data_IF_587836853892
#
_entry.id   IF_587836853892
#
_cell.length_a   1.000
_cell.length_b   1.000
_cell.length_c   1.000
_cell.angle_alpha   90.00
_cell.angle_beta   90.00
_cell.angle_gamma   90.00
#
_symmetry.space_group_name_H-M   'P 1'
#
loop_
_entity.id
_entity.type
_entity.pdbx_description
1 polymer ?
#
# COMPACT_ATOMS: atom_id res chain seq x y z
N UNK A 1 17.08 -20.49 -3.53
CA UNK A 1 15.79 -20.04 -3.34
C UNK A 1 15.56 -18.40 -3.33
N UNK A 2 14.72 -18.07 -4.03
CA UNK A 2 14.15 -16.90 -3.77
C UNK A 2 14.28 -15.90 -2.49
N UNK A 3 14.84 -15.16 -2.06
CA UNK A 3 14.91 -14.50 -0.31
C UNK A 3 14.15 -13.44 -0.77
N UNK A 4 13.19 -13.50 0.29
CA UNK A 4 12.17 -12.50 0.09
C UNK A 4 12.71 -11.44 1.77
N UNK A 5 12.13 -10.38 1.48
CA UNK A 5 12.30 -9.23 3.00
C UNK A 5 10.90 -9.60 3.06
N UNK A 6 10.09 -9.30 4.15
CA UNK A 6 8.46 -8.87 4.35
C UNK A 6 8.42 -8.09 5.53
N UNK A 7 7.39 -7.60 5.77
CA UNK A 7 6.64 -6.50 6.50
C UNK A 7 5.14 -6.85 6.64
N UNK A 8 4.40 -6.84 7.91
CA UNK A 8 3.10 -7.25 8.28
C UNK A 8 2.83 -8.33 7.24
N UNK A 9 3.42 -9.34 7.08
CA UNK A 9 2.89 -10.64 6.88
C UNK A 9 3.88 -11.81 7.77
N UNK A 10 2.39 -13.12 7.40
CA UNK A 10 3.37 -14.34 7.97
C UNK A 10 4.45 -14.90 7.64
N UNK A 11 5.61 -15.12 7.89
CA UNK A 11 6.93 -16.02 7.40
C UNK A 11 6.13 -17.28 7.23
N UNK A 12 5.91 -17.79 7.60
CA UNK A 12 4.68 -19.06 7.14
C UNK A 12 4.12 -18.93 5.66
N UNK A 13 3.35 -17.75 5.87
CA UNK A 13 2.39 -18.18 4.55
C UNK A 13 3.47 -17.39 3.33
N UNK A 14 4.72 -17.06 4.00
CA UNK A 14 5.39 -17.17 2.17
C UNK A 14 6.78 -17.73 2.39
N UNK A 15 6.65 -18.83 2.82
CA UNK A 15 7.81 -19.72 3.11
C UNK A 15 7.45 -20.75 1.64
N UNK A 16 6.17 -20.76 1.24
CA UNK A 16 5.94 -22.00 -0.20
C UNK A 16 6.75 -21.38 -1.32
N UNK A 17 7.21 -19.58 -1.02
CA UNK A 17 7.40 -19.10 -2.83
C UNK A 17 8.85 -18.70 -2.74
N UNK A 18 9.42 -18.55 -1.36
CA UNK A 18 10.77 -18.23 -1.20
C UNK A 18 11.31 -18.28 0.29
N UNK A 19 12.37 -17.90 0.73
CA UNK A 19 13.04 -17.90 2.03
C UNK A 19 12.78 -16.43 2.24
N UNK A 20 12.79 -16.14 3.29
CA UNK A 20 12.15 -15.19 4.08
C UNK A 20 13.77 -14.76 5.05
N UNK A 21 14.16 -13.62 4.61
CA UNK A 21 15.17 -12.92 5.24
C UNK A 21 14.94 -11.73 5.95
N UNK A 22 15.49 -11.70 7.16
CA UNK A 22 15.54 -10.64 7.90
C UNK A 22 15.94 -8.99 7.29
N UNK A 23 16.95 -9.01 6.72
CA UNK A 23 17.68 -7.61 6.51
C UNK A 23 17.07 -7.29 4.82
N UNK A 24 16.75 -6.45 4.24
CA UNK A 24 16.62 -6.27 3.02
C UNK A 24 17.70 -6.05 2.38
N UNK A 25 18.67 -5.74 2.79
CA UNK A 25 20.47 -5.85 1.88
C UNK A 25 20.64 -7.45 1.26
N UNK A 26 19.78 -8.34 1.83
CA UNK A 26 20.08 -9.98 1.74
C UNK A 26 18.89 -10.25 0.82
N UNK A 27 18.22 -9.95 0.98
CA UNK A 27 16.79 -9.84 -0.10
C UNK A 27 17.10 -9.55 -1.52
N UNK A 28 16.18 -10.46 -2.27
CA UNK A 28 15.91 -10.33 -4.02
C UNK A 28 14.81 -9.62 -4.24
N UNK A 29 13.41 -9.50 -3.20
CA UNK A 29 12.37 -8.93 -3.58
C UNK A 29 11.95 -8.12 -2.38
N UNK A 30 11.63 -7.50 -2.09
CA UNK A 30 10.32 -6.97 -0.52
C UNK A 30 8.66 -6.92 -0.80
N UNK A 31 8.24 -7.30 -0.03
CA UNK A 31 6.99 -7.47 0.10
C UNK A 31 6.24 -6.71 1.59
N UNK A 32 6.03 -5.46 0.95
CA UNK A 32 5.42 -4.59 2.14
C UNK A 32 3.83 -4.46 2.04
N UNK A 33 3.48 -4.86 3.32
CA UNK A 33 1.64 -4.63 3.70
C UNK A 33 2.05 -3.38 4.39
N UNK A 34 0.99 -2.70 3.88
CA UNK A 34 1.01 -1.28 4.74
C UNK A 34 -0.57 -1.10 5.18
N UNK A 35 -0.64 -0.71 6.28
CA UNK A 35 -2.42 0.59 5.88
C UNK A 35 -2.26 1.43 5.25
N UNK A 36 -3.62 1.79 5.10
CA UNK A 36 -3.42 3.35 5.07
C UNK A 36 -3.01 4.48 5.40
N UNK A 37 -2.57 5.76 5.75
CA UNK A 37 -1.92 6.18 6.69
C UNK A 37 -3.07 7.10 7.23
N UNK A 38 -2.47 7.49 8.55
CA UNK A 38 -3.05 7.64 9.41
C UNK A 38 -2.61 8.21 10.90
N UNK A 39 -3.22 9.43 11.47
CA UNK A 39 -2.88 9.91 12.58
C UNK A 39 -2.60 9.33 13.72
N UNK A 40 -1.86 8.44 14.73
CA UNK A 40 -2.06 8.08 16.10
C UNK A 40 -2.40 9.20 16.72
N UNK A 41 -3.67 8.95 17.37
CA UNK A 41 -4.30 10.08 18.31
C UNK A 41 -4.58 9.49 19.73
N UNK A 42 -4.23 10.20 20.87
CA UNK A 42 -4.02 9.96 22.16
C UNK A 42 -5.75 10.15 22.92
N UNK A 43 -6.54 9.26 23.06
CA UNK A 43 -7.73 9.02 23.42
C UNK A 43 -8.16 8.04 23.81
N UNK A 44 -9.22 7.49 24.56
CA UNK A 44 -9.39 6.13 24.88
C UNK A 44 -10.88 5.82 23.49
N UNK A 45 -11.21 6.95 23.09
CA UNK A 45 -12.33 6.85 21.94
C UNK A 45 -11.46 7.58 20.76
N UNK A 46 -10.33 8.41 20.79
CA UNK A 46 -10.04 8.46 19.44
C UNK A 46 -9.06 8.19 19.24
N UNK A 47 -8.28 7.03 20.02
CA UNK A 47 -7.43 6.20 19.66
C UNK A 47 -7.77 5.19 18.86
N UNK A 48 -9.32 4.96 18.92
CA UNK A 48 -9.85 3.55 17.70
C UNK A 48 -10.28 4.23 16.60
N UNK A 49 -9.79 5.43 16.20
CA UNK A 49 -9.91 6.12 14.68
C UNK A 49 -9.20 6.14 14.00
N UNK A 50 -9.23 5.12 12.46
CA UNK A 50 -8.12 5.97 12.16
C UNK A 50 -8.23 7.57 11.01
N UNK A 51 -7.76 8.27 11.52
CA UNK A 51 -8.50 9.88 10.95
C UNK A 51 -7.22 10.77 10.64
N UNK A 52 -7.36 11.96 10.37
CA UNK A 52 -6.02 12.81 10.34
C UNK A 52 -5.79 12.93 8.55
N UNK A 53 -4.90 13.49 8.63
CA UNK A 53 -3.66 13.48 7.02
C UNK A 53 -3.91 11.94 6.12
N UNK A 54 -3.86 12.30 4.86
CA UNK A 54 -4.01 10.91 3.78
C UNK A 54 -2.54 10.61 3.53
N UNK A 55 -1.55 11.21 3.61
CA UNK A 55 -0.05 10.62 3.45
C UNK A 55 0.75 10.41 4.42
N UNK A 56 1.54 9.28 4.24
CA UNK A 56 2.92 9.20 4.81
C UNK A 56 3.72 10.40 5.34
N UNK A 57 3.85 10.85 6.99
CA UNK A 57 4.60 11.70 7.08
C UNK A 57 6.33 10.96 7.71
N UNK A 58 6.94 11.75 7.75
CA UNK A 58 8.51 11.07 8.20
C UNK A 58 7.80 11.15 9.67
N UNK A 59 9.18 9.98 10.24
CA UNK A 59 10.06 9.22 9.86
C UNK A 59 9.66 8.30 8.60
N UNK A 60 8.38 7.68 8.95
CA UNK A 60 8.04 6.44 8.11
C UNK A 60 7.67 6.42 6.54
N UNK A 61 8.09 7.28 5.81
CA UNK A 61 7.81 7.87 4.49
C UNK A 61 8.92 7.75 4.11
N UNK A 62 10.19 8.12 4.65
CA UNK A 62 11.82 7.83 4.42
C UNK A 62 11.57 6.21 4.22
N UNK A 63 11.29 6.12 5.72
CA UNK A 63 11.64 4.48 5.98
C UNK A 63 11.27 3.37 4.53
N UNK A 64 10.13 3.75 4.15
CA UNK A 64 9.67 3.06 3.01
C UNK A 64 10.30 3.24 1.94
N UNK A 65 10.29 4.47 1.15
CA UNK A 65 10.85 5.14 0.02
C UNK A 65 12.53 4.39 0.19
N UNK A 66 13.32 4.48 1.00
CA UNK A 66 14.13 3.70 1.47
C UNK A 66 14.54 2.44 1.26
N UNK A 67 13.43 1.55 1.72
CA UNK A 67 13.46 -0.23 1.05
C UNK A 67 13.24 -0.11 -0.65
N UNK A 68 12.62 0.50 -0.80
CA UNK A 68 11.69 0.01 -2.13
C UNK A 68 13.39 0.88 -3.27
N UNK A 69 14.21 1.85 -3.07
CA UNK A 69 15.29 1.94 -3.71
C UNK A 69 16.16 0.98 -3.19
N UNK A 70 16.44 0.14 -2.26
CA UNK A 70 17.59 -1.31 -2.22
C UNK A 70 17.06 -2.22 -2.68
N UNK A 71 15.78 -2.68 -3.51
CA UNK A 71 15.16 -3.96 -3.91
C UNK A 71 14.33 -3.56 -4.53
N UNK A 72 13.40 -4.51 -5.40
CA UNK A 72 12.56 -4.34 -6.30
C UNK A 72 11.22 -4.75 -5.19
N UNK A 73 10.72 -4.03 -5.07
CA UNK A 73 9.51 -4.37 -3.92
C UNK A 73 8.15 -3.81 -4.68
N UNK A 74 7.12 -5.13 -4.11
CA UNK A 74 5.70 -5.15 -3.80
C UNK A 74 5.69 -4.48 -2.71
N UNK A 75 4.98 -3.33 -2.96
CA UNK A 75 3.90 -2.48 -1.72
C UNK A 75 2.18 -2.90 -2.06
N UNK A 76 1.28 -3.84 -1.29
CA UNK A 76 0.51 -3.82 -0.90
C UNK A 76 -0.15 -3.15 -0.11
N UNK A 77 -0.79 -2.44 0.09
CA UNK A 77 -1.71 -1.48 1.13
C UNK A 77 -3.33 -1.80 1.42
N UNK A 78 -3.99 -2.27 2.66
CA UNK A 78 -4.88 -1.88 3.12
C UNK A 78 -5.57 -0.25 3.11
N UNK A 79 -6.15 -0.31 1.77
CA UNK A 79 -7.23 0.65 1.90
C UNK A 79 -8.91 0.74 2.18
N UNK A 80 -8.61 0.90 3.64
CA UNK A 80 -10.05 1.49 4.43
C UNK A 80 -10.19 2.96 4.49
N UNK A 81 -8.88 3.44 3.70
CA UNK A 81 -9.76 5.31 3.31
C UNK A 81 -8.57 5.06 2.11
N UNK A 82 -8.90 5.97 1.82
CA UNK A 82 -7.67 6.57 0.45
C UNK A 82 -6.49 7.23 1.02
N UNK A 83 -5.42 7.13 -0.19
CA UNK A 83 -4.79 7.79 0.58
C UNK A 83 -3.70 8.20 -0.70
N UNK A 84 -2.87 8.85 -0.50
CA UNK A 84 -1.87 9.93 -0.96
C UNK A 84 -0.58 9.24 -0.85
N UNK A 85 -0.18 9.15 -1.77
CA UNK A 85 0.61 7.67 -2.16
C UNK A 85 1.69 7.96 -3.66
N UNK A 86 1.92 9.23 -4.01
CA UNK A 86 2.29 9.48 -5.02
C UNK A 86 4.07 8.91 -5.08
N UNK A 87 5.29 8.93 -4.37
CA UNK A 87 6.38 8.63 -4.37
C UNK A 87 6.20 7.26 -3.59
N UNK A 88 5.20 6.53 -3.65
CA UNK A 88 5.48 5.19 -2.97
C UNK A 88 5.26 4.14 -4.37
N UNK A 89 3.97 4.95 -4.88
CA UNK A 89 3.39 4.58 -6.74
C UNK A 89 4.29 5.03 -7.59
N UNK A 90 5.02 5.71 -7.66
CA UNK A 90 6.37 6.06 -8.28
C UNK A 90 7.07 4.91 -8.22
N UNK A 91 8.00 4.44 -7.36
CA UNK A 91 9.44 3.72 -6.67
C UNK A 91 8.78 2.17 -6.46
N UNK A 92 7.56 1.88 -6.37
CA UNK A 92 7.29 0.13 -5.98
C UNK A 92 7.34 -0.29 -7.55
N UNK A 93 7.88 -1.66 -7.53
CA UNK A 93 8.05 -2.35 -8.66
C UNK A 93 6.63 -2.83 -8.72
N UNK A 94 5.81 -2.81 -7.99
CA UNK A 94 4.07 -3.35 -7.88
C UNK A 94 3.30 -2.39 -6.96
N UNK A 95 2.19 -1.86 -6.99
CA UNK A 95 1.37 -1.61 -6.10
C UNK A 95 0.09 -1.93 -6.45
N UNK A 96 -0.07 -3.04 -4.75
CA UNK A 96 -1.51 -3.49 -4.71
C UNK A 96 -2.18 -2.79 -3.96
N UNK A 97 -3.58 -2.96 -4.27
CA UNK A 97 -4.60 -2.17 -2.94
C UNK A 97 -5.42 -3.34 -2.45
N UNK A 98 -5.54 -3.58 -1.18
CA UNK A 98 -6.73 -4.80 -0.69
C UNK A 98 -7.40 -3.89 0.36
N UNK A 99 -8.45 -4.83 0.48
CA UNK A 99 -9.53 -4.17 1.27
C UNK A 99 -10.17 -5.61 2.32
N UNK A 100 -8.83 -5.96 3.12
CA UNK A 100 -8.77 -7.00 4.27
C UNK A 100 -8.66 -8.04 4.01
N UNK A 101 -8.06 -8.57 2.52
CA UNK A 101 -7.27 -9.96 1.63
C UNK A 101 -6.57 -10.36 3.21
N UNK A 102 -6.63 -11.64 3.02
CA UNK A 102 -5.65 -12.58 3.57
C UNK A 102 -4.52 -12.45 3.13
N UNK A 103 -3.36 -12.87 3.99
CA UNK A 103 -1.68 -12.77 3.45
C UNK A 103 -1.61 -13.89 1.83
N UNK A 104 -2.28 -15.23 2.04
CA UNK A 104 -2.24 -15.91 1.02
C UNK A 104 -3.07 -15.57 -0.20
N UNK A 105 -4.23 -14.88 -0.33
CA UNK A 105 -4.84 -14.19 -1.30
C UNK A 105 -4.19 -12.99 -1.65
N UNK A 106 -3.09 -12.10 -1.40
CA UNK A 106 -2.79 -11.31 -1.55
C UNK A 106 -1.55 -12.21 -2.65
N UNK A 107 -0.66 -13.25 -1.72
CA UNK A 107 0.54 -13.54 -2.73
C UNK A 107 0.65 -14.49 -3.41
N UNK A 108 -0.77 -15.19 -3.74
CA UNK A 108 -1.32 -16.22 -4.87
C UNK A 108 -1.39 -15.02 -5.74
N UNK A 109 -2.00 -13.69 -5.73
CA UNK A 109 -1.93 -12.65 -7.20
C UNK A 109 -0.35 -12.22 -7.00
N UNK A 110 0.38 -11.82 -6.31
CA UNK A 110 1.89 -11.28 -6.26
C UNK A 110 2.72 -12.67 -7.17
N UNK A 111 2.38 -13.89 -7.04
CA UNK A 111 3.28 -14.66 -7.50
C UNK A 111 2.52 -15.35 -8.56
N UNK A 112 1.06 -14.89 -9.13
CA UNK A 112 0.41 -15.19 -10.34
C UNK A 112 -0.07 -16.66 -10.51
N UNK A 113 -0.55 -16.88 -9.97
CA UNK A 113 -1.66 -18.37 -9.20
C UNK A 113 -3.18 -17.64 -9.34
N UNK A 114 -3.69 -16.04 -9.04
CA UNK A 114 -4.70 -15.61 -10.16
C UNK A 114 -4.85 -14.44 -10.43
N UNK A 115 -5.10 -13.98 -11.53
CA UNK A 115 -5.11 -12.82 -11.55
C UNK A 115 -5.89 -11.82 -11.25
N UNK A 116 -5.60 -10.44 -10.91
CA UNK A 116 -5.71 -9.55 -10.67
C UNK A 116 -6.88 -8.77 -11.57
N UNK A 117 -7.74 -8.66 -10.80
CA UNK A 117 -9.57 -7.82 -11.23
C UNK A 117 -10.11 -7.40 -10.67
N UNK A 118 -9.86 -6.91 -9.51
CA UNK A 118 -9.79 -5.95 -8.91
C UNK A 118 -10.71 -4.14 -9.31
N UNK A 119 -10.89 -3.45 -9.50
CA UNK A 119 -11.31 -2.47 -9.31
C UNK A 119 -11.68 -1.50 -8.40
N UNK A 120 -10.73 0.12 -8.35
CA UNK A 120 -11.04 0.71 -6.87
C UNK A 120 -12.10 1.50 -7.02
N UNK A 121 -12.88 1.07 -5.50
CA UNK A 121 -14.27 1.86 -5.07
C UNK A 121 -14.55 3.15 -5.23
N UNK A 122 -13.20 4.04 -5.19
CA UNK A 122 -12.92 5.41 -4.92
C UNK A 122 -11.95 5.58 -5.49
N UNK A 123 -11.39 7.03 -5.72
CA UNK A 123 -10.28 7.64 -6.18
C UNK A 123 -9.15 8.01 -5.81
N UNK A 124 -8.04 7.76 -5.46
CA UNK A 124 -6.81 7.68 -5.12
C UNK A 124 -6.36 9.01 -5.48
N UNK A 125 -6.32 10.17 -4.19
CA UNK A 125 -5.39 11.78 -4.58
C UNK A 125 -4.06 11.78 -4.85
N UNK A 126 -3.80 12.89 -5.40
CA UNK A 126 -2.32 12.99 -6.51
C UNK A 126 -2.05 13.70 -5.14
N UNK A 127 -2.35 14.55 -4.16
CA UNK A 127 -1.55 15.00 -3.19
C UNK A 127 -2.92 15.57 -2.51
N UNK A 128 -1.91 15.80 -0.89
CA UNK A 128 -3.00 16.57 0.22
C UNK A 128 -3.86 17.99 -0.11
N UNK A 129 -3.02 18.48 -1.36
CA UNK A 129 -3.87 19.67 -1.53
C UNK A 129 -5.20 19.42 -2.39
N UNK A 130 -4.69 18.43 -3.46
CA UNK A 130 -5.86 17.81 -4.15
C UNK A 130 -6.94 17.37 -3.20
N UNK A 131 -7.06 17.03 -2.35
CA UNK A 131 -7.68 16.76 -1.03
C UNK A 131 -8.26 17.69 -0.23
N UNK A 132 -7.56 18.70 0.07
CA UNK A 132 -8.05 20.20 0.08
C UNK A 132 -8.71 21.04 -0.61
N UNK A 133 -8.38 20.66 -1.81
CA UNK A 133 -9.73 21.47 -2.96
C UNK A 133 -10.73 20.75 -3.08
N UNK A 134 -10.93 19.75 -2.52
CA UNK A 134 -11.91 18.55 -3.17
C UNK A 134 -13.63 19.32 -2.03
N UNK A 135 -14.52 18.96 -2.79
CA UNK A 135 -15.90 19.37 -2.68
C UNK A 135 -16.36 18.36 -1.99
N UNK A 136 -17.02 18.57 -0.38
CA UNK A 136 -17.23 17.52 0.17
C UNK A 136 -18.84 16.79 -0.35
N UNK A 137 -19.42 17.87 -0.88
CA UNK A 137 -20.48 17.42 -1.45
C UNK A 137 -20.61 16.71 -2.56
N UNK A 138 -19.12 16.50 -3.60
CA UNK A 138 -19.28 16.09 -4.84
C UNK A 138 -18.38 14.51 -5.11
N UNK A 139 -18.57 13.71 -5.38
CA UNK A 139 -17.81 12.38 -5.25
C UNK A 139 -16.94 13.04 -6.66
N UNK A 140 -15.98 12.07 -6.73
CA UNK A 140 -15.09 12.31 -7.54
C UNK A 140 -14.55 13.08 -8.50
N UNK A 141 -14.47 14.36 -7.66
CA UNK A 141 -13.87 15.63 -8.72
C UNK A 141 -12.83 16.02 -8.44
N UNK A 142 -11.74 15.49 -8.15
CA UNK A 142 -10.17 15.78 -8.02
C UNK A 142 -9.94 15.54 -9.23
N UNK A 143 -9.50 16.96 -9.49
CA UNK A 143 -9.41 17.20 -11.14
C UNK A 143 -7.65 16.29 -11.77
N UNK A 144 -7.31 15.74 -10.90
CA UNK A 144 -5.95 14.42 -11.70
C UNK A 144 -5.61 13.57 -10.26
N UNK A 145 -6.36 12.66 -9.98
CA UNK A 145 -6.60 11.51 -8.93
C UNK A 145 -5.10 10.86 -9.41
N UNK A 146 -4.58 10.51 -8.46
CA UNK A 146 -2.99 9.35 -8.46
C UNK A 146 -3.67 7.97 -9.48
N UNK A 147 -5.36 7.86 -8.95
CA UNK A 147 -5.48 6.89 -9.76
C UNK A 147 -6.92 6.90 -9.65
N UNK A 148 -7.94 7.12 -10.50
CA UNK A 148 -9.49 7.18 -10.68
C UNK A 148 -9.93 6.14 -10.22
N UNK A 149 -11.93 6.34 -9.91
CA UNK A 149 -12.28 5.47 -9.52
C UNK A 149 -12.54 4.73 -11.04
N UNK A 150 -12.66 3.30 -10.05
CA UNK A 150 -13.03 2.55 -10.68
C UNK A 150 -11.34 1.61 -11.90
N UNK A 151 -10.10 2.24 -11.77
CA UNK A 151 -9.57 1.72 -11.98
C UNK A 151 -8.45 0.22 -11.33
N UNK A 152 -7.77 -0.20 -12.66
CA UNK A 152 -7.25 -1.63 -12.08
C UNK A 152 -6.86 -2.35 -13.10
N UNK A 153 -5.74 -3.04 -13.13
CA UNK A 153 -4.85 -3.56 -14.02
C UNK A 153 -4.96 -5.26 -13.76
N UNK A 154 -4.35 -5.62 -15.19
CA UNK A 154 -4.26 -6.91 -15.24
C UNK A 154 -2.96 -7.33 -15.84
N UNK A 155 -2.80 -8.89 -15.61
CA UNK A 155 -1.81 -9.05 -15.92
C UNK A 155 -0.77 -9.37 -17.78
#
# INVERSE_FOLDING_TARGET
GLKIYIENLKPESVSPYGQVVEDVAQADIAILRLNAPYEKRKGLAEGWFHAGELDFKEPEKGRILNILKQVPSVVDIYLERPAVIPEIAEQSAALLANFGASDEAVLDVIFGKFDPQGKLPFELPSSMEAVRNQKEDLPHDSENPLFPLGHGLCY
#
